data_IF_560039873331
#
_entry.id   IF_560039873331
#
_cell.length_a   1.000
_cell.length_b   1.000
_cell.length_c   1.000
_cell.angle_alpha   90.00
_cell.angle_beta   90.00
_cell.angle_gamma   90.00
#
_symmetry.space_group_name_H-M   'P 1'
#
loop_
_entity.id
_entity.type
_entity.pdbx_description
1 polymer ?
#
# COMPACT_ATOMS: atom_id res chain seq x y z
N UNK A 1 41.06 -11.88 -8.65
CA UNK A 1 39.94 -12.17 -8.12
C UNK A 1 39.50 -10.59 -8.12
N UNK A 2 38.01 -10.20 -8.91
CA UNK A 2 37.88 -9.10 -8.48
C UNK A 2 36.97 -8.79 -6.98
N UNK A 3 37.50 -7.32 -6.56
CA UNK A 3 36.18 -7.16 -5.42
C UNK A 3 35.26 -5.95 -6.14
N UNK A 4 33.85 -6.21 -5.71
CA UNK A 4 32.80 -5.50 -6.25
C UNK A 4 33.07 -4.22 -4.84
N UNK A 5 32.85 -2.87 -4.93
CA UNK A 5 32.56 -2.12 -3.73
C UNK A 5 31.58 -1.10 -4.69
N UNK A 6 30.34 -1.69 -3.99
CA UNK A 6 28.82 -0.79 -4.20
C UNK A 6 28.61 0.63 -3.29
N UNK A 7 29.04 2.12 -3.86
CA UNK A 7 28.84 2.99 -2.56
C UNK A 7 27.44 3.30 -3.20
N UNK A 8 26.62 3.64 -2.30
CA UNK A 8 25.40 4.30 -2.34
C UNK A 8 25.55 5.61 -1.82
N UNK A 9 25.35 6.53 -2.75
CA UNK A 9 25.56 8.07 -2.36
C UNK A 9 23.72 8.25 -2.12
N UNK A 10 23.38 8.70 -0.97
CA UNK A 10 21.81 9.01 -0.64
C UNK A 10 21.34 10.79 -1.29
N UNK A 11 21.00 11.12 -1.96
CA UNK A 11 20.22 12.28 -2.27
C UNK A 11 18.42 11.84 -2.62
N UNK A 12 17.80 12.85 -1.81
CA UNK A 12 16.34 12.24 -1.15
C UNK A 12 15.08 11.84 -2.54
N UNK A 13 15.42 12.06 -3.72
CA UNK A 13 14.96 11.45 -5.04
C UNK A 13 16.10 11.23 -6.43
N UNK A 14 15.66 10.19 -6.47
CA UNK A 14 16.01 9.14 -7.41
C UNK A 14 17.87 8.57 -6.95
N UNK A 15 17.72 6.89 -7.95
CA UNK A 15 19.01 6.41 -7.41
C UNK A 15 19.29 6.10 -8.90
N UNK A 16 20.62 6.74 -8.95
CA UNK A 16 21.34 6.87 -10.72
C UNK A 16 22.87 5.78 -10.12
N UNK A 17 22.44 4.48 -10.77
CA UNK A 17 23.51 3.77 -10.58
C UNK A 17 24.74 3.81 -11.71
N UNK A 18 26.02 4.57 -11.19
CA UNK A 18 27.07 4.62 -12.51
C UNK A 18 27.97 3.80 -12.46
N UNK A 19 28.34 3.17 -13.07
CA UNK A 19 29.75 2.29 -13.38
C UNK A 19 31.20 3.15 -13.49
N UNK A 20 31.94 3.09 -12.82
CA UNK A 20 33.30 3.07 -13.28
C UNK A 20 34.29 2.20 -12.94
N UNK A 21 35.39 2.24 -14.02
CA UNK A 21 36.23 1.09 -13.54
C UNK A 21 37.29 1.72 -14.25
N UNK A 22 37.93 1.28 -12.47
CA UNK A 22 39.46 2.07 -12.42
C UNK A 22 40.52 0.96 -12.00
N UNK A 23 41.41 1.41 -12.65
CA UNK A 23 42.54 0.18 -12.79
C UNK A 23 43.38 0.15 -11.35
N UNK A 24 43.85 -1.28 -11.19
CA UNK A 24 44.61 -1.10 -9.53
C UNK A 24 45.96 -0.47 -10.10
N UNK A 25 46.31 0.20 -9.27
CA UNK A 25 47.91 0.66 -8.76
C UNK A 25 47.70 0.84 -6.95
N UNK A 26 48.60 -0.03 -6.39
CA UNK A 26 49.00 -0.13 -5.21
C UNK A 26 49.65 0.93 -4.36
N UNK A 27 49.15 1.29 -3.43
CA UNK A 27 49.24 2.50 -2.47
C UNK A 27 48.51 2.40 -1.52
N UNK A 28 48.81 2.42 -0.43
CA UNK A 28 47.94 3.12 1.00
C UNK A 28 47.22 4.35 0.56
N UNK A 29 45.70 4.07 1.14
CA UNK A 29 44.78 5.25 1.45
C UNK A 29 45.29 6.08 2.70
N UNK A 30 46.00 7.01 2.39
CA UNK A 30 45.90 7.59 3.57
C UNK A 30 45.03 9.08 3.85
N UNK A 31 43.99 8.91 4.39
CA UNK A 31 42.59 9.96 4.53
C UNK A 31 43.57 11.18 5.73
N UNK A 32 43.58 12.13 4.55
CA UNK A 32 43.84 13.80 4.98
C UNK A 32 42.54 14.67 5.56
N UNK A 33 42.20 14.97 6.46
CA UNK A 33 41.53 15.97 6.34
C UNK A 33 42.07 17.35 6.32
N UNK A 34 41.99 18.01 5.82
CA UNK A 34 42.13 19.05 6.11
C UNK A 34 41.26 20.15 6.41
N UNK A 35 41.53 21.27 7.74
CA UNK A 35 41.03 22.32 8.04
C UNK A 35 42.02 23.35 8.45
N UNK A 36 41.73 24.52 7.45
CA UNK A 36 41.89 25.44 7.39
C UNK A 36 42.34 26.53 8.86
N UNK A 37 43.25 26.62 9.24
CA UNK A 37 43.62 27.81 10.24
C UNK A 37 45.20 27.74 10.75
N UNK A 38 45.84 29.12 10.95
CA UNK A 38 47.03 29.14 11.10
C UNK A 38 47.70 28.92 12.46
N UNK A 39 48.99 28.44 12.49
CA UNK A 39 49.92 28.55 13.99
C UNK A 39 50.20 27.13 14.30
N UNK A 40 51.04 26.63 13.93
CA UNK A 40 52.58 25.85 14.47
C UNK A 40 51.92 25.04 15.75
N UNK A 41 52.17 23.84 15.29
CA UNK A 41 52.61 22.51 16.51
C UNK A 41 52.28 21.12 16.16
N UNK A 42 53.32 20.10 16.05
CA UNK A 42 52.97 18.82 15.86
C UNK A 42 51.74 18.49 16.55
N UNK A 43 51.32 17.20 15.47
CA UNK A 43 50.42 16.67 16.07
C UNK A 43 50.88 15.10 16.80
N UNK A 44 51.19 15.19 18.19
CA UNK A 44 51.32 13.77 18.97
C UNK A 44 50.28 12.43 18.30
N UNK A 45 50.91 11.62 17.67
CA UNK A 45 49.95 10.40 17.69
C UNK A 45 49.55 9.94 19.27
N UNK A 46 47.74 9.86 19.48
CA UNK A 46 47.13 8.89 19.60
C UNK A 46 46.61 7.58 19.37
N UNK A 47 47.43 6.77 19.03
CA UNK A 47 46.82 4.94 18.68
C UNK A 47 45.25 5.30 19.60
N UNK A 48 44.66 5.03 18.39
CA UNK A 48 43.35 4.46 18.85
C UNK A 48 42.93 2.90 19.04
N UNK A 49 42.81 2.37 20.12
CA UNK A 49 42.92 1.39 20.90
C UNK A 49 41.71 0.17 19.75
N UNK A 50 42.35 -1.18 19.88
CA UNK A 50 41.68 -2.14 19.24
C UNK A 50 39.90 -2.06 19.48
N UNK A 51 38.85 -2.23 18.64
CA UNK A 51 37.77 -2.73 18.53
C UNK A 51 37.79 -3.93 19.80
N UNK A 52 37.62 -4.32 20.50
CA UNK A 52 37.65 -5.89 21.65
C UNK A 52 35.98 -6.46 20.35
N UNK A 53 36.29 -7.72 20.23
CA UNK A 53 35.89 -8.88 19.59
C UNK A 53 34.00 -8.70 19.91
N UNK A 54 33.79 -8.27 21.43
CA UNK A 54 32.23 -8.02 21.70
C UNK A 54 31.86 -6.93 21.06
N UNK A 55 32.45 -5.86 20.74
CA UNK A 55 31.81 -5.00 20.27
C UNK A 55 31.27 -4.99 19.05
N UNK A 56 31.89 -5.63 18.02
CA UNK A 56 31.63 -6.33 16.92
C UNK A 56 30.34 -7.18 16.98
N UNK A 57 30.51 -8.40 17.98
CA UNK A 57 29.53 -9.30 18.05
C UNK A 57 27.86 -8.58 18.43
N UNK A 58 27.93 -7.31 19.31
CA UNK A 58 26.84 -6.95 19.65
C UNK A 58 26.11 -5.95 18.42
N UNK A 59 26.83 -5.35 17.77
CA UNK A 59 27.08 -4.45 16.54
C UNK A 59 26.27 -5.66 15.12
N UNK A 60 26.78 -6.78 14.92
CA UNK A 60 26.15 -7.78 14.52
C UNK A 60 24.78 -8.27 14.54
N UNK A 61 24.55 -8.55 16.56
CA UNK A 61 23.40 -9.08 16.74
C UNK A 61 22.27 -8.01 16.70
N UNK A 62 22.63 -6.64 16.79
CA UNK A 62 21.71 -5.38 16.44
C UNK A 62 21.45 -5.55 14.99
N UNK A 63 22.28 -6.04 14.10
CA UNK A 63 21.94 -5.58 12.53
C UNK A 63 21.70 -6.72 12.12
N UNK A 64 21.56 -8.36 12.89
CA UNK A 64 20.55 -9.14 12.97
C UNK A 64 18.99 -8.59 13.14
N UNK A 65 18.90 -8.20 14.08
CA UNK A 65 17.74 -8.21 14.86
C UNK A 65 16.83 -6.71 14.06
N UNK A 66 17.91 -5.89 13.59
CA UNK A 66 17.40 -5.02 12.39
C UNK A 66 16.71 -5.51 11.48
N UNK A 67 17.73 -6.43 10.85
CA UNK A 67 17.26 -7.12 9.37
C UNK A 67 16.38 -7.87 9.68
N UNK A 68 15.45 -8.47 10.63
CA UNK A 68 14.40 -9.63 11.22
C UNK A 68 13.25 -8.36 10.84
N UNK A 69 13.24 -7.10 11.42
CA UNK A 69 12.39 -6.15 11.46
C UNK A 69 12.29 -5.83 9.91
N UNK A 70 12.88 -5.79 9.07
CA UNK A 70 12.79 -5.28 7.64
C UNK A 70 12.01 -6.71 6.74
N UNK A 71 11.51 -7.54 6.80
CA UNK A 71 11.00 -8.33 5.88
C UNK A 71 9.69 -9.19 6.28
N UNK A 72 8.43 -8.51 7.12
CA UNK A 72 7.60 -8.98 7.18
C UNK A 72 6.87 -9.13 5.83
N UNK A 73 6.70 -9.96 4.91
CA UNK A 73 5.91 -10.18 3.91
C UNK A 73 5.20 -9.56 3.99
N UNK A 74 3.85 -8.90 3.03
CA UNK A 74 2.73 -7.62 3.65
C UNK A 74 1.85 -8.94 3.23
N UNK A 75 1.37 -8.82 4.71
CA UNK A 75 -0.26 -10.34 4.69
C UNK A 75 -1.30 -9.73 3.54
N UNK A 76 -1.46 -8.69 3.52
CA UNK A 76 -2.23 -8.13 2.19
C UNK A 76 -2.02 -8.46 1.08
N UNK A 77 -2.91 -9.31 0.44
CA UNK A 77 -3.09 -9.71 -0.99
C UNK A 77 -3.63 -8.91 -2.00
N UNK A 78 -3.71 -8.52 -3.09
CA UNK A 78 -4.44 -8.20 -3.99
C UNK A 78 -3.79 -8.60 -5.53
N UNK A 79 -4.92 -9.62 -5.55
CA UNK A 79 -5.16 -10.31 -7.18
C UNK A 79 -6.45 -10.43 -8.21
N UNK A 80 -5.90 -10.13 -9.42
CA UNK A 80 -7.18 -9.74 -10.34
C UNK A 80 -7.36 -11.09 -10.92
N UNK A 81 -8.59 -11.79 -11.26
CA UNK A 81 -8.89 -12.88 -11.99
C UNK A 81 -10.29 -12.25 -12.93
N UNK A 82 -10.46 -13.11 -14.15
CA UNK A 82 -11.26 -13.17 -15.11
C UNK A 82 -12.43 -14.26 -14.64
N UNK A 83 -13.44 -13.04 -14.82
CA UNK A 83 -15.03 -13.90 -14.51
C UNK A 83 -15.97 -12.68 -13.28
N UNK A 84 -17.17 -13.21 -13.30
CA UNK A 84 -18.49 -12.29 -12.25
C UNK A 84 -18.22 -11.99 -10.93
N UNK A 85 -18.17 -11.30 -10.43
CA UNK A 85 -18.00 -10.35 -9.00
C UNK A 85 -18.97 -11.63 -8.04
N UNK A 86 -19.78 -11.55 -8.61
CA UNK A 86 -21.04 -12.28 -8.12
C UNK A 86 -20.90 -14.14 -7.78
N UNK A 87 -20.18 -14.69 -8.35
CA UNK A 87 -19.55 -15.82 -8.42
C UNK A 87 -18.43 -15.89 -7.66
N UNK A 88 -18.01 -14.79 -6.48
CA UNK A 88 -17.30 -14.82 -5.54
C UNK A 88 -17.78 -16.28 -3.95
N UNK A 89 -16.45 -16.64 -3.76
CA UNK A 89 -17.16 -17.59 -2.83
C UNK A 89 -18.07 -17.04 -1.13
N UNK A 90 -19.00 -17.22 -1.12
CA UNK A 90 -20.00 -16.44 0.27
C UNK A 90 -18.66 -15.86 0.90
N UNK A 91 -17.50 -16.59 1.23
CA UNK A 91 -16.77 -16.21 2.59
C UNK A 91 -16.38 -15.01 2.31
N UNK A 92 -16.23 -14.19 0.76
CA UNK A 92 -15.69 -13.42 0.90
C UNK A 92 -16.54 -11.88 1.12
N UNK A 93 -16.75 -10.99 1.60
CA UNK A 93 -17.32 -9.79 1.24
C UNK A 93 -17.14 -9.33 0.22
N UNK A 94 -18.09 -8.41 0.00
CA UNK A 94 -18.46 -7.88 -1.09
C UNK A 94 -18.19 -6.35 -1.14
N UNK A 95 -17.39 -5.44 -2.32
CA UNK A 95 -17.42 -4.11 -2.47
C UNK A 95 -17.92 -3.38 -3.76
N UNK A 96 -18.59 -2.41 -3.58
CA UNK A 96 -18.61 -1.65 -4.62
C UNK A 96 -18.69 0.25 -4.74
N UNK A 97 -18.69 0.80 -5.70
CA UNK A 97 -19.21 2.35 -5.82
C UNK A 97 -20.45 2.77 -6.07
N UNK A 98 -21.16 3.82 -5.11
CA UNK A 98 -22.44 4.57 -5.57
C UNK A 98 -21.98 6.12 -5.11
N UNK A 99 -23.52 6.45 -5.38
CA UNK A 99 -23.79 7.70 -4.96
C UNK A 99 -24.09 7.72 -3.85
N UNK A 100 -24.39 8.97 -2.87
CA UNK A 100 -25.20 8.85 -1.69
C UNK A 100 -26.87 9.07 -1.88
N UNK A 101 -26.95 9.28 -2.79
CA UNK A 101 -28.86 9.26 -3.20
C UNK A 101 -29.01 7.29 -4.01
N UNK A 102 -27.81 6.68 -3.16
CA UNK A 102 -28.40 5.14 -3.56
C UNK A 102 -29.21 4.70 -5.11
N UNK A 103 -29.27 5.44 -5.55
CA UNK A 103 -29.74 5.84 -6.80
C UNK A 103 -29.54 4.20 -7.79
N UNK A 104 -28.16 3.45 -7.87
CA UNK A 104 -27.49 2.42 -8.38
C UNK A 104 -28.39 2.10 -9.88
N UNK A 105 -28.56 2.92 -10.54
CA UNK A 105 -29.16 2.69 -12.10
C UNK A 105 -28.14 2.27 -13.18
N UNK A 106 -26.95 2.15 -12.92
CA UNK A 106 -25.94 1.75 -14.22
C UNK A 106 -24.95 0.91 -13.45
N UNK A 107 -24.36 0.08 -14.54
CA UNK A 107 -23.24 -0.98 -14.06
C UNK A 107 -23.74 -2.00 -13.33
N UNK A 108 -22.88 -2.10 -12.39
CA UNK A 108 -22.56 -3.45 -11.58
C UNK A 108 -23.32 -3.12 -10.48
N UNK A 109 -23.80 -1.46 -10.09
CA UNK A 109 -24.55 -1.15 -8.82
C UNK A 109 -26.12 -1.56 -9.21
N UNK A 110 -26.47 -2.06 -10.24
CA UNK A 110 -28.04 -2.99 -10.79
C UNK A 110 -27.90 -3.82 -9.89
N UNK A 111 -27.13 -4.83 -10.57
CA UNK A 111 -27.21 -6.20 -9.83
C UNK A 111 -26.90 -6.37 -8.15
N UNK A 112 -25.88 -5.73 -7.15
CA UNK A 112 -25.62 -5.18 -6.07
C UNK A 112 -27.56 -4.58 -5.87
N UNK A 113 -28.19 -3.80 -6.30
CA UNK A 113 -29.57 -3.31 -6.41
C UNK A 113 -30.36 -4.44 -5.80
N UNK A 114 -30.53 -5.48 -7.14
CA UNK A 114 -31.51 -6.22 -7.23
C UNK A 114 -31.05 -7.77 -6.26
N UNK A 115 -29.81 -8.27 -6.11
CA UNK A 115 -29.57 -9.17 -5.40
C UNK A 115 -29.73 -8.59 -4.07
N UNK A 116 -29.38 -7.41 -3.37
CA UNK A 116 -29.52 -7.36 -1.94
C UNK A 116 -30.66 -6.44 -0.97
N UNK A 117 -30.54 -6.00 -2.69
CA UNK A 117 -32.13 -4.71 -2.00
C UNK A 117 -31.63 -3.96 -0.73
N UNK A 118 -32.71 -3.77 -0.07
CA UNK A 118 -32.58 -2.54 0.99
C UNK A 118 -32.54 -0.72 1.09
N UNK A 119 -32.54 -0.38 -0.42
CA UNK A 119 -32.20 0.68 -0.10
C UNK A 119 -32.70 1.51 0.33
N UNK A 120 -33.68 1.58 0.89
CA UNK A 120 -33.98 2.64 2.17
C UNK A 120 -33.66 2.13 3.52
N UNK A 121 -33.15 1.39 3.69
CA UNK A 121 -32.08 1.06 4.69
C UNK A 121 -30.76 1.84 4.45
N UNK A 122 -30.05 1.71 3.41
CA UNK A 122 -29.12 2.34 2.76
C UNK A 122 -28.83 3.97 3.40
N UNK A 123 -30.27 4.24 2.83
CA UNK A 123 -30.14 5.67 2.93
C UNK A 123 -30.65 6.29 4.37
N UNK A 124 -31.10 5.51 4.70
CA UNK A 124 -31.45 5.91 6.48
C UNK A 124 -29.93 5.67 7.61
N UNK A 125 -28.72 5.04 6.97
CA UNK A 125 -27.28 5.01 7.03
C UNK A 125 -26.93 6.02 7.54
N UNK A 126 -27.52 7.53 6.45
CA UNK A 126 -26.99 8.81 6.30
C UNK A 126 -25.29 8.86 5.90
N UNK A 127 -25.30 7.95 4.90
CA UNK A 127 -23.55 8.40 4.52
C UNK A 127 -23.30 8.67 3.28
N UNK A 128 -22.40 9.92 4.14
CA UNK A 128 -22.26 10.91 3.25
C UNK A 128 -20.72 10.76 1.91
N UNK A 129 -20.57 11.05 1.03
CA UNK A 129 -19.34 11.08 0.21
C UNK A 129 -18.00 10.82 0.83
N UNK A 130 -17.22 10.06 0.76
CA UNK A 130 -15.66 9.74 1.64
C UNK A 130 -16.52 8.37 2.78
N UNK A 131 -17.51 8.34 3.34
CA UNK A 131 -17.91 6.84 3.78
C UNK A 131 -18.35 5.85 3.36
N UNK A 132 -18.64 4.86 4.34
CA UNK A 132 -19.08 3.47 3.66
C UNK A 132 -20.61 3.44 4.25
N UNK A 133 -21.22 2.51 3.55
CA UNK A 133 -22.55 2.33 4.25
C UNK A 133 -22.39 0.43 3.99
N UNK A 134 -23.38 -0.60 4.71
CA UNK A 134 -23.16 -1.68 4.99
C UNK A 134 -24.23 -2.62 5.19
N UNK A 135 -24.47 -3.79 4.10
CA UNK A 135 -25.53 -4.37 4.67
C UNK A 135 -24.89 -5.73 5.41
N UNK A 136 -25.74 -6.68 6.23
CA UNK A 136 -25.07 -7.69 6.61
C UNK A 136 -25.58 -8.77 5.40
N UNK A 137 -25.29 -9.92 4.98
CA UNK A 137 -25.65 -10.71 4.05
C UNK A 137 -25.22 -12.00 4.56
N UNK A 138 -25.71 -13.08 5.65
CA UNK A 138 -25.83 -13.98 6.84
C UNK A 138 -24.25 -13.36 7.38
N UNK A 139 -23.19 -14.26 6.98
CA UNK A 139 -22.02 -14.28 7.22
C UNK A 139 -20.90 -13.37 7.00
N UNK A 140 -21.41 -12.58 5.86
CA UNK A 140 -20.33 -11.53 5.54
C UNK A 140 -20.86 -10.19 5.65
N UNK A 141 -20.33 -9.33 4.83
CA UNK A 141 -20.56 -7.91 4.83
C UNK A 141 -20.74 -7.38 3.31
N UNK A 142 -21.72 -6.51 3.07
CA UNK A 142 -21.83 -5.92 1.20
C UNK A 142 -21.71 -4.51 1.82
N UNK A 143 -20.44 -3.78 1.03
CA UNK A 143 -20.09 -2.46 1.81
C UNK A 143 -19.85 -1.78 0.46
N UNK A 144 -21.14 -0.71 0.58
CA UNK A 144 -21.59 0.73 -0.45
C UNK A 144 -20.47 1.44 -0.11
N UNK A 145 -19.33 1.54 -0.92
CA UNK A 145 -18.28 2.76 -0.90
C UNK A 145 -18.78 3.82 -1.44
N UNK A 146 -19.38 5.10 -0.78
CA UNK A 146 -19.78 6.39 -0.76
C UNK A 146 -18.98 7.34 -1.57
N UNK A 147 -19.00 7.01 -3.15
CA UNK A 147 -17.64 7.76 -3.30
C UNK A 147 -17.87 9.25 -3.71
N UNK A 148 -19.35 9.54 -3.99
CA UNK A 148 -19.90 10.73 -4.79
C UNK A 148 -21.16 11.27 -4.03
N UNK A 149 -21.34 12.56 -4.03
CA UNK A 149 -22.93 13.31 -3.63
C UNK A 149 -23.70 12.49 -4.28
N UNK A 150 -23.95 12.41 -5.38
CA UNK A 150 -25.12 11.75 -6.35
C UNK A 150 -24.36 11.08 -7.54
N UNK A 151 -25.41 10.45 -7.82
CA UNK A 151 -24.98 9.01 -8.80
C UNK A 151 -24.60 9.50 -10.32
N UNK A 152 -25.42 10.67 -10.68
CA UNK A 152 -24.61 11.47 -12.36
C UNK A 152 -23.26 12.31 -11.82
N UNK A 153 -23.03 12.14 -10.26
CA UNK A 153 -21.15 12.59 -10.21
C UNK A 153 -20.26 11.79 -10.83
N UNK A 154 -18.91 12.66 -10.63
CA UNK A 154 -17.93 11.68 -10.85
C UNK A 154 -17.11 11.51 -9.49
N UNK A 155 -16.42 10.20 -9.06
CA UNK A 155 -15.85 10.52 -7.92
C UNK A 155 -14.58 10.90 -8.01
N UNK A 156 -13.77 11.25 -6.68
CA UNK A 156 -12.11 11.74 -6.60
C UNK A 156 -11.53 10.59 -5.95
N UNK A 157 -9.98 10.38 -6.15
CA UNK A 157 -9.15 9.48 -5.47
C UNK A 157 -9.23 9.91 -4.08
N UNK A 158 -9.10 11.21 -3.70
CA UNK A 158 -9.47 11.02 -1.96
C UNK A 158 -11.10 10.55 -1.45
N UNK A 159 -11.98 10.95 -2.30
CA UNK A 159 -13.20 10.66 -1.62
C UNK A 159 -13.50 9.20 -2.07
N UNK A 160 -12.61 8.08 -2.92
CA UNK A 160 -12.57 6.94 -2.79
C UNK A 160 -11.57 6.36 -1.56
N UNK A 161 -10.67 7.03 -1.64
CA UNK A 161 -9.29 6.78 -0.29
C UNK A 161 -10.21 6.85 0.97
N UNK A 162 -11.19 7.82 0.99
CA UNK A 162 -12.17 8.06 2.40
C UNK A 162 -13.04 7.11 2.65
N UNK A 163 -12.97 6.53 1.41
CA UNK A 163 -14.55 5.63 1.79
C UNK A 163 -13.89 4.26 2.16
N UNK A 164 -12.47 3.86 1.28
CA UNK A 164 -11.54 2.58 1.61
C UNK A 164 -11.10 2.81 2.89
N UNK A 165 -10.90 3.57 3.63
CA UNK A 165 -10.09 3.99 4.75
C UNK A 165 -11.27 3.20 6.02
N UNK A 166 -12.69 4.15 5.44
CA UNK A 166 -13.87 3.78 6.35
C UNK A 166 -14.61 2.53 6.38
N UNK A 167 -14.22 1.30 5.23
CA UNK A 167 -14.44 0.37 4.97
C UNK A 167 -13.02 -0.30 5.68
N UNK A 168 -12.37 0.01 5.68
CA UNK A 168 -10.92 -0.84 6.51
C UNK A 168 -11.60 -0.68 7.73
N UNK A 169 -11.72 0.23 8.64
CA UNK A 169 -11.92 0.61 10.21
C UNK A 169 -13.30 -0.25 10.48
N UNK A 170 -14.24 -0.63 9.46
CA UNK A 170 -15.27 -1.15 9.53
C UNK A 170 -14.88 -3.03 9.35
N UNK A 171 -14.25 -3.23 8.46
CA UNK A 171 -13.53 -4.51 8.27
C UNK A 171 -12.59 -5.37 9.13
N UNK A 172 -12.11 -4.61 9.82
CA UNK A 172 -10.98 -4.30 11.45
C UNK A 172 -12.35 -4.75 12.33
N UNK A 173 -13.31 -4.02 12.50
CA UNK A 173 -14.42 -4.11 13.99
C UNK A 173 -14.82 -5.27 13.64
N UNK A 174 -15.11 -5.82 12.45
CA UNK A 174 -15.94 -7.05 12.25
C UNK A 174 -15.18 -8.62 11.55
N UNK A 175 -13.60 -8.32 11.81
CA UNK A 175 -12.77 -9.52 11.51
C UNK A 175 -12.86 -9.95 10.18
N UNK A 176 -12.83 -8.89 9.17
CA UNK A 176 -13.05 -9.32 7.72
C UNK A 176 -12.10 -9.65 7.20
N UNK A 177 -11.38 -10.52 7.02
CA UNK A 177 -9.88 -10.88 6.11
C UNK A 177 -10.46 -11.20 4.39
N UNK A 178 -11.62 -11.09 3.77
CA UNK A 178 -11.61 -11.86 2.63
C UNK A 178 -12.47 -10.72 1.81
N UNK A 179 -12.21 -9.67 0.97
CA UNK A 179 -12.94 -9.37 0.00
C UNK A 179 -12.92 -9.45 -1.42
N UNK A 180 -14.27 -9.07 -1.84
CA UNK A 180 -14.44 -9.66 -3.53
C UNK A 180 -14.76 -7.97 -4.43
N UNK A 181 -14.33 -7.31 -5.13
CA UNK A 181 -14.20 -6.24 -5.56
C UNK A 181 -14.19 -6.59 -6.99
N UNK A 182 -14.85 -5.65 -8.10
CA UNK A 182 -14.58 -5.40 -9.34
C UNK A 182 -13.48 -3.88 -9.69
N UNK A 183 -13.19 -3.34 -10.43
CA UNK A 183 -12.45 -2.64 -10.40
C UNK A 183 -13.06 -1.24 -10.09
N UNK A 184 -13.69 -1.14 -8.63
CA UNK A 184 -14.10 -0.26 -8.28
C UNK A 184 -13.45 1.12 -9.02
N UNK A 185 -14.73 2.07 -9.36
CA UNK A 185 -14.50 3.62 -9.39
C UNK A 185 -14.25 3.28 -10.86
N UNK A 186 -13.85 2.12 -11.57
CA UNK A 186 -13.37 2.15 -12.63
C UNK A 186 -14.17 2.05 -13.65
N UNK A 187 -14.69 2.91 -14.97
CA UNK A 187 -15.35 2.24 -16.08
C UNK A 187 -16.53 4.16 -16.34
N UNK A 188 -17.63 3.47 -15.89
CA UNK A 188 -19.02 4.77 -15.62
C UNK A 188 -17.99 5.78 -14.63
N UNK A 189 -17.38 6.00 -13.62
CA UNK A 189 -16.85 6.83 -12.68
C UNK A 189 -15.30 7.10 -13.21
N UNK A 190 -14.82 6.44 -13.99
CA UNK A 190 -13.53 7.07 -15.19
C UNK A 190 -12.33 7.34 -14.64
N UNK A 191 -12.39 6.65 -12.91
CA UNK A 191 -10.94 6.36 -12.09
C UNK A 191 -9.99 5.29 -13.10
N UNK A 192 -8.60 5.85 -12.64
CA UNK A 192 -8.08 5.11 -13.74
C UNK A 192 -7.40 4.09 -12.76
N UNK A 193 -7.49 2.68 -13.34
CA UNK A 193 -7.27 1.11 -12.55
C UNK A 193 -6.12 1.31 -11.42
N UNK A 194 -4.81 1.77 -12.62
CA UNK A 194 -3.46 1.70 -11.67
C UNK A 194 -2.97 2.63 -10.76
N UNK A 195 -3.91 3.80 -10.54
CA UNK A 195 -4.13 4.58 -9.40
C UNK A 195 -5.15 3.97 -7.94
N UNK A 196 -6.05 3.50 -8.60
CA UNK A 196 -7.00 2.55 -7.46
C UNK A 196 -6.26 1.24 -6.98
N UNK A 197 -5.45 0.90 -7.94
CA UNK A 197 -5.10 -0.53 -7.30
C UNK A 197 -3.40 0.35 -6.19
N UNK A 198 -3.43 1.62 -6.79
CA UNK A 198 -2.44 2.18 -5.36
C UNK A 198 -3.02 2.71 -4.44
N UNK A 199 -4.39 3.50 -4.43
CA UNK A 199 -4.96 3.53 -3.18
C UNK A 199 -5.30 2.44 -2.06
N UNK A 200 -5.48 1.18 -2.89
CA UNK A 200 -5.96 -0.59 -2.35
C UNK A 200 -4.61 -0.17 -1.50
N UNK A 201 -3.16 -0.32 -1.99
CA UNK A 201 -2.20 -0.96 -1.34
C UNK A 201 -2.09 0.18 -0.44
N UNK A 202 -2.51 1.71 -0.32
CA UNK A 202 -1.82 2.60 0.68
C UNK A 202 -2.70 2.37 1.59
N UNK A 203 -3.78 2.48 1.36
CA UNK A 203 -4.74 1.76 2.58
C UNK A 203 -4.94 0.53 3.05
N UNK A 204 -4.58 -0.29 2.43
CA UNK A 204 -4.79 -1.81 3.38
C UNK A 204 -3.44 -2.99 3.53
N UNK A 205 -2.17 -2.23 3.07
CA UNK A 205 -0.70 -2.72 3.17
C UNK A 205 -0.09 -3.55 4.37
N UNK A 206 -1.00 -2.83 5.62
CA UNK A 206 -0.86 -3.32 6.98
C UNK A 206 -1.56 -3.69 7.52
N UNK A 207 -2.65 -4.69 6.10
CA UNK A 207 -3.66 -5.70 6.80
C UNK A 207 -3.59 -7.16 6.60
N UNK A 208 -4.15 -8.20 7.69
CA UNK A 208 -4.13 -9.50 7.26
C UNK A 208 -5.35 -9.52 6.33
N UNK A 209 -5.20 -9.42 4.94
CA UNK A 209 -6.52 -9.49 4.13
C UNK A 209 -6.41 -9.94 2.54
N UNK A 210 -7.07 -10.32 1.98
CA UNK A 210 -7.15 -10.78 0.71
C UNK A 210 -8.02 -10.02 -0.11
N UNK A 211 -7.81 -9.27 -1.39
CA UNK A 211 -8.57 -8.86 -1.89
C UNK A 211 -8.58 -9.62 -3.45
N UNK A 212 -9.72 -10.28 -3.75
CA UNK A 212 -9.84 -10.82 -5.47
C UNK A 212 -10.59 -9.50 -5.95
N UNK A 213 -10.06 -9.22 -7.29
CA UNK A 213 -10.21 -8.27 -7.88
C UNK A 213 -11.37 -8.66 -9.19
N UNK A 214 -11.90 -8.81 -9.41
CA UNK A 214 -13.12 -9.83 -10.51
C UNK A 214 -13.57 -8.98 -12.02
N UNK A 215 -12.48 -9.29 -13.28
CA UNK A 215 -12.73 -8.43 -14.45
C UNK A 215 -13.90 -9.06 -15.05
N UNK A 216 -14.42 -8.30 -15.37
CA UNK A 216 -15.77 -9.03 -16.06
C UNK A 216 -15.34 -8.38 -17.40
N UNK A 217 -15.52 -10.12 -18.37
CA UNK A 217 -15.57 -10.31 -19.78
C UNK A 217 -16.70 -10.75 -19.92
N UNK A 218 -17.82 -9.76 -20.87
CA UNK A 218 -18.41 -10.16 -21.24
C UNK A 218 -18.78 -10.97 -22.24
N UNK A 219 -18.86 -12.06 -21.91
CA UNK A 219 -19.47 -13.32 -23.04
C UNK A 219 -20.63 -12.93 -24.41
#
# INVERSE_FOLDING_TARGET
>A
MFGRCNFALFNRYKIVYKTLYERQCAGQAVLVAATNSSHKHQPYLKTFTQFTTTQLALHTATLRNLRRNMSADSKFKLTEIEGDLFSAPETHSLAHCVGADFAMGAGIAVKFKQIYGQVDNLRGQGVQSGGVAVLQDKDRYIYYLVTKPQSWGSPTYDSLRSSLVAMREHMRKSNVHKLAIPRIGCGIDGLEWDKVSSELHRVFDSEDLEIVVYNFVPK
#
